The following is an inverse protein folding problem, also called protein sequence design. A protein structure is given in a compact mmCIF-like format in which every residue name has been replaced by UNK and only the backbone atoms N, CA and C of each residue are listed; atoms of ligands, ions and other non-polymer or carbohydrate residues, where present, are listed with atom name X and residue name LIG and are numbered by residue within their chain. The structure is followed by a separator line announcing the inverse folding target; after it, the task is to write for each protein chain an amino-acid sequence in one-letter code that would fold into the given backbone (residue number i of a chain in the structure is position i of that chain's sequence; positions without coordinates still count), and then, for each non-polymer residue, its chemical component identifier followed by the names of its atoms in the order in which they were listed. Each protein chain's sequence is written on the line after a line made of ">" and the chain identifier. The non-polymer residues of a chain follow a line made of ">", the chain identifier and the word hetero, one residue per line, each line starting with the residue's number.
data_IF_534635721234
#
_entry.id   IF_534635721234
#
_cell.length_a   1.000
_cell.length_b   1.000
_cell.length_c   1.000
_cell.angle_alpha   90.00
_cell.angle_beta   90.00
_cell.angle_gamma   90.00
#
_symmetry.space_group_name_H-M   'P 1'
#
loop_
_entity.id
_entity.type
_entity.pdbx_description
1 polymer ?
#
# COMPACT_ATOMS: atom_id res chain seq x y z
N UNK A 1 -11.70 3.02 -16.25
CA UNK A 1 -12.51 4.23 -15.39
C UNK A 1 -12.41 3.45 -13.79
N UNK A 2 -11.95 4.16 -12.80
CA UNK A 2 -11.54 3.71 -11.36
C UNK A 2 -13.07 3.68 -11.06
N UNK A 3 -13.59 2.40 -9.99
CA UNK A 3 -14.76 2.16 -9.65
C UNK A 3 -14.52 3.10 -7.98
N UNK A 4 -15.55 3.94 -7.97
CA UNK A 4 -15.05 4.95 -6.70
C UNK A 4 -14.94 3.64 -6.08
N UNK A 5 -14.66 4.04 -4.40
CA UNK A 5 -14.47 3.59 -2.91
C UNK A 5 -15.79 3.66 -2.57
N UNK A 6 -16.55 2.66 -2.09
CA UNK A 6 -17.84 2.25 -1.35
C UNK A 6 -17.95 3.42 -0.17
N UNK A 7 -19.03 3.72 0.40
CA UNK A 7 -18.97 4.44 1.33
C UNK A 7 -18.86 3.74 2.57
N UNK A 8 -18.72 2.66 2.51
CA UNK A 8 -18.42 1.60 3.41
C UNK A 8 -17.44 1.48 4.07
N UNK A 9 -16.30 1.55 2.83
CA UNK A 9 -14.97 1.31 2.71
C UNK A 9 -14.36 2.24 3.42
N UNK A 10 -14.52 3.71 3.44
CA UNK A 10 -14.56 4.73 3.10
C UNK A 10 -14.56 4.96 4.75
N UNK A 11 -15.86 4.82 5.40
CA UNK A 11 -15.64 4.84 6.57
C UNK A 11 -15.08 4.06 7.50
N UNK A 12 -14.59 3.19 6.68
CA UNK A 12 -13.65 1.73 7.66
C UNK A 12 -11.85 2.56 7.73
N UNK A 13 -11.74 2.99 6.34
CA UNK A 13 -10.53 4.41 6.21
C UNK A 13 -10.32 5.50 7.31
N UNK A 14 -11.73 5.55 7.25
CA UNK A 14 -11.51 7.17 8.09
C UNK A 14 -11.39 6.96 9.51
N UNK A 15 -12.04 5.88 9.93
CA UNK A 15 -12.18 5.13 11.69
C UNK A 15 -10.65 4.79 11.83
N UNK A 16 -10.18 4.02 11.27
CA UNK A 16 -8.54 3.15 11.38
C UNK A 16 -7.44 3.91 10.68
N UNK A 17 -7.83 5.37 10.12
CA UNK A 17 -6.37 5.68 9.80
C UNK A 17 -5.37 6.14 10.75
N UNK A 18 -5.92 6.82 11.59
CA UNK A 18 -4.90 7.62 13.16
C UNK A 18 -4.14 6.11 13.42
N UNK A 19 -5.48 5.06 13.73
CA UNK A 19 -4.77 3.74 14.27
C UNK A 19 -3.26 2.88 13.54
N UNK A 20 -3.26 3.04 12.26
CA UNK A 20 -2.79 2.64 11.14
C UNK A 20 -1.69 3.17 11.18
N UNK A 21 -1.52 4.66 11.17
CA UNK A 21 -0.62 5.85 11.51
C UNK A 21 0.34 5.62 12.48
N UNK A 22 -0.54 5.25 13.80
CA UNK A 22 0.61 4.98 15.17
C UNK A 22 1.05 3.71 14.94
N UNK A 23 0.28 2.50 14.22
CA UNK A 23 1.11 1.75 14.02
C UNK A 23 2.11 1.29 12.88
N UNK A 24 2.71 2.80 12.17
CA UNK A 24 3.36 2.37 10.73
C UNK A 24 4.78 1.98 10.98
N UNK A 25 5.22 1.81 11.81
CA UNK A 25 6.67 1.57 12.00
C UNK A 25 6.61 -0.21 12.13
N UNK A 26 5.37 -0.61 12.78
CA UNK A 26 4.96 -2.15 13.45
C UNK A 26 5.09 -2.55 11.90
N UNK A 27 3.81 -1.77 11.22
CA UNK A 27 3.33 -2.56 10.01
C UNK A 27 4.45 -2.74 9.31
N UNK A 28 5.31 -1.80 8.95
CA UNK A 28 6.55 -1.59 7.90
C UNK A 28 7.02 -2.68 8.29
N UNK A 29 7.38 -3.12 9.58
CA UNK A 29 8.47 -3.91 9.96
C UNK A 29 8.37 -5.15 9.55
N UNK A 30 6.53 -5.37 9.39
CA UNK A 30 5.87 -7.08 9.37
C UNK A 30 5.86 -7.14 7.67
N UNK A 31 5.83 -6.11 6.92
CA UNK A 31 5.80 -5.76 5.37
C UNK A 31 6.84 -6.17 5.12
N UNK A 32 7.96 -5.55 5.65
CA UNK A 32 9.50 -5.82 5.09
C UNK A 32 10.18 -6.93 5.13
N UNK A 33 9.02 -8.02 6.30
CA UNK A 33 9.59 -9.40 6.46
C UNK A 33 9.01 -10.44 5.19
N UNK A 34 7.92 -9.94 5.43
CA UNK A 34 7.34 -10.82 3.81
C UNK A 34 7.44 -10.46 3.02
N UNK A 35 8.60 -9.11 2.49
CA UNK A 35 8.81 -9.17 1.31
C UNK A 35 10.01 -9.75 0.86
N UNK A 36 10.49 -10.17 2.19
CA UNK A 36 12.07 -10.74 1.84
C UNK A 36 12.25 -11.63 0.37
N UNK A 37 11.30 -12.68 0.57
CA UNK A 37 11.26 -13.84 -0.23
C UNK A 37 10.96 -13.33 -1.29
N UNK A 38 11.05 -11.77 -2.09
CA UNK A 38 10.61 -10.99 -3.32
C UNK A 38 11.82 -11.68 -3.95
N UNK A 39 12.97 -10.92 -3.71
CA UNK A 39 14.25 -11.08 -4.25
C UNK A 39 15.34 -11.52 -3.50
N UNK A 40 16.20 -12.39 -3.70
CA UNK A 40 17.20 -12.75 -2.74
C UNK A 40 18.83 -11.81 -3.04
N UNK A 41 18.25 -11.07 -4.48
CA UNK A 41 19.49 -10.18 -4.40
C UNK A 41 19.53 -8.69 -3.55
N UNK A 42 18.39 -8.72 -3.10
CA UNK A 42 18.50 -7.07 -2.59
C UNK A 42 18.82 -6.86 -0.53
N UNK A 43 19.37 -6.18 -0.49
CA UNK A 43 19.79 -5.65 0.93
C UNK A 43 18.02 -6.54 2.11
N UNK A 44 18.40 -6.04 3.23
CA UNK A 44 17.43 -6.00 4.19
C UNK A 44 16.74 -4.88 4.21
N UNK A 45 17.92 -4.14 4.32
CA UNK A 45 17.88 -2.36 4.32
C UNK A 45 16.75 -1.84 3.13
N UNK A 46 17.21 -2.39 2.17
CA UNK A 46 16.55 -2.24 0.73
C UNK A 46 14.96 -2.55 0.38
N UNK A 47 14.52 -4.14 1.59
CA UNK A 47 13.61 -4.56 1.30
C UNK A 47 12.35 -3.17 2.53
N UNK A 48 13.20 -3.34 3.31
CA UNK A 48 12.63 -1.84 4.08
C UNK A 48 11.86 -1.11 3.69
N UNK A 49 12.98 -0.24 3.20
CA UNK A 49 12.82 1.01 2.23
C UNK A 49 11.61 0.99 1.45
N UNK A 50 11.61 -0.75 0.48
CA UNK A 50 10.71 -0.84 -0.23
C UNK A 50 8.84 -0.88 0.47
N UNK A 51 9.23 -2.29 1.40
CA UNK A 51 7.95 -1.87 2.52
C UNK A 51 7.28 -0.27 3.19
N UNK A 52 8.41 0.28 3.49
CA UNK A 52 8.22 1.58 3.87
C UNK A 52 7.27 2.72 2.97
N UNK A 53 8.32 2.73 1.73
CA UNK A 53 7.47 3.66 0.30
C UNK A 53 6.37 3.02 0.14
N UNK A 54 6.02 1.42 0.33
CA UNK A 54 4.49 1.23 -0.19
C UNK A 54 3.58 1.67 0.86
N UNK A 55 3.98 1.77 2.19
CA UNK A 55 3.13 1.54 3.25
C UNK A 55 2.42 3.29 3.19
N UNK A 56 4.45 3.67 3.01
CA UNK A 56 3.82 5.46 3.06
C UNK A 56 2.37 5.82 1.87
N UNK A 57 2.92 5.33 1.06
CA UNK A 57 1.90 6.00 -0.54
C UNK A 57 0.60 5.41 -0.22
N UNK A 58 0.77 4.04 0.37
CA UNK A 58 -0.90 3.43 1.29
C UNK A 58 -2.04 4.63 2.28
N UNK A 59 -1.03 4.93 3.23
CA UNK A 59 -1.16 5.37 3.82
C UNK A 59 -2.09 7.17 3.33
N UNK A 60 -0.94 7.53 2.68
CA UNK A 60 -1.28 8.96 2.12
C UNK A 60 -2.58 8.84 1.11
N UNK A 61 -2.51 7.92 0.55
CA UNK A 61 -3.74 7.72 -0.72
C UNK A 61 -5.38 7.18 0.18
N UNK A 62 -5.11 6.69 1.64
CA UNK A 62 -6.00 6.40 2.43
C UNK A 62 -6.78 7.52 3.19
N UNK A 63 -5.66 8.13 3.47
CA UNK A 63 -5.77 9.68 3.89
C UNK A 63 -7.22 10.33 2.75
N UNK A 64 -6.32 10.49 1.58
CA UNK A 64 -7.04 11.17 0.50
C UNK A 64 -8.54 10.80 0.05
N UNK A 65 -9.02 9.34 0.06
CA UNK A 65 -9.86 8.76 -0.60
C UNK A 65 -10.79 8.90 1.17
N UNK A 66 -10.62 8.87 2.10
CA UNK A 66 -11.23 9.03 3.23
C UNK A 66 -11.39 10.40 3.51
N UNK A 67 -10.76 11.56 3.17
CA UNK A 67 -11.28 13.12 2.83
C UNK A 67 -12.25 13.50 1.36
N UNK A 68 -11.96 13.19 0.46
CA UNK A 68 -11.95 13.37 -1.37
C UNK A 68 -13.22 12.51 -1.31
N UNK A 69 -12.87 10.84 -1.06
CA UNK A 69 -13.24 10.03 -2.06
C UNK A 69 -12.33 10.05 -3.38
N UNK A 70 -11.35 10.35 -3.86
CA UNK A 70 -10.55 10.58 -4.90
C UNK A 70 -8.80 10.27 -4.21
N UNK A 71 -8.25 9.47 -4.91
CA UNK A 71 -6.75 9.21 -5.14
C UNK A 71 -5.61 10.64 -5.56
N UNK A 72 -4.67 10.63 -5.02
CA UNK A 72 -4.47 11.93 -5.00
C UNK A 72 -3.25 11.17 -6.30
N UNK A 73 -2.80 12.84 -7.13
CA UNK A 73 -1.94 12.22 -8.43
C UNK A 73 -0.94 11.34 -7.87
N UNK A 74 -0.59 10.22 -9.13
CA UNK A 74 0.46 9.26 -9.04
C UNK A 74 1.68 9.34 -10.18
N UNK A 75 1.87 10.57 -10.31
CA UNK A 75 2.86 10.43 -11.91
C UNK A 75 4.21 10.37 -11.05
N UNK A 76 3.99 11.29 -10.07
CA UNK A 76 5.74 11.34 -9.39
C UNK A 76 6.28 9.80 -8.37
N UNK A 77 4.98 9.18 -7.79
CA UNK A 77 5.02 7.63 -7.11
C UNK A 77 5.64 6.87 -8.34
N UNK A 78 4.99 6.34 -9.69
CA UNK A 78 4.97 6.02 -10.45
C UNK A 78 7.21 5.91 -11.30
N UNK A 79 7.11 6.84 -11.33
CA UNK A 79 9.10 7.00 -11.22
C UNK A 79 9.51 7.18 -10.29
N UNK A 80 9.20 7.15 -8.85
CA UNK A 80 9.89 6.76 -7.51
C UNK A 80 9.85 4.92 -7.56
N UNK A 81 9.00 4.47 -7.54
CA UNK A 81 8.29 3.29 -7.55
C UNK A 81 9.86 2.39 -8.44
N UNK A 82 9.55 3.19 -9.92
CA UNK A 82 10.40 2.63 -10.98
C UNK A 82 11.50 2.49 -10.42
N UNK A 83 12.49 3.60 -9.94
CA UNK A 83 14.01 3.52 -9.43
C UNK A 83 14.15 2.88 -8.16
N UNK A 84 13.10 2.51 -7.42
CA UNK A 84 13.73 1.33 -6.26
C UNK A 84 13.44 0.37 -7.27
N UNK A 85 13.17 0.04 -8.16
CA UNK A 85 12.86 -1.86 -8.55
C UNK A 85 11.88 -2.08 -8.22
N UNK A 86 10.69 -1.52 -7.97
CA UNK A 86 9.30 -2.09 -7.36
C UNK A 86 8.67 -2.31 -8.51
N UNK A 87 8.48 -3.38 -8.82
CA UNK A 87 7.69 -4.31 -9.74
C UNK A 87 6.55 -5.31 -9.59
N UNK A 88 5.81 -5.61 -10.04
CA UNK A 88 4.34 -6.43 -9.54
C UNK A 88 4.48 -7.20 -8.85
N UNK A 89 5.67 -8.30 -8.43
CA UNK A 89 5.78 -9.24 -7.55
C UNK A 89 6.13 -7.96 -6.66
N UNK A 90 6.16 -7.35 -6.28
CA UNK A 90 6.51 -6.50 -4.65
C UNK A 90 5.28 -5.77 -4.53
N UNK A 91 4.23 -5.56 -5.44
CA UNK A 91 3.11 -4.95 -5.43
C UNK A 91 1.93 -6.48 -4.57
N UNK A 92 2.23 -7.65 -5.07
CA UNK A 92 1.24 -8.85 -5.08
C UNK A 92 2.01 -9.08 -3.35
N UNK A 93 3.01 -9.57 -3.61
CA UNK A 93 3.25 -9.81 -1.85
C UNK A 93 3.01 -8.52 -0.72
N UNK A 94 2.90 -7.54 -1.43
CA UNK A 94 2.95 -6.60 -0.10
C UNK A 94 0.79 -7.01 0.15
N UNK A 95 0.06 -6.93 -1.05
CA UNK A 95 -0.82 -7.02 -0.85
C UNK A 95 -1.44 -8.44 -0.03
N UNK A 96 -0.68 -9.15 -0.63
CA UNK A 96 -1.07 -10.57 0.25
C UNK A 96 -0.40 -10.58 1.64
N UNK A 97 0.08 -10.00 2.25
CA UNK A 97 0.86 -9.82 3.22
C UNK A 97 -0.19 -8.48 4.12
N UNK A 98 -0.89 -7.90 3.69
CA UNK A 98 -1.96 -6.54 4.27
C UNK A 98 -2.86 -6.74 5.15
N UNK A 99 -3.48 -7.64 4.40
CA UNK A 99 -4.75 -8.52 5.47
C UNK A 99 -4.38 -9.19 6.63
N UNK A 100 -3.51 -10.17 6.98
CA UNK A 100 -2.77 -11.00 8.05
C UNK A 100 -1.81 -9.66 8.63
N UNK A 101 -1.52 -9.23 8.45
CA UNK A 101 -0.29 -7.60 9.35
C UNK A 101 -1.00 -7.18 9.84
N UNK A 102 -2.02 -6.76 8.98
CA UNK A 102 -3.24 -5.53 9.67
C UNK A 102 -4.60 -6.48 10.75
N UNK A 103 -4.80 -7.26 10.73
CA UNK A 103 -5.39 -8.34 11.62
C UNK A 103 -4.99 -8.52 12.80
N UNK A 104 -2.90 -9.03 12.36
CA UNK A 104 -2.60 -9.45 13.52
C UNK A 104 -1.88 -7.80 15.05
N UNK A 105 -1.90 -6.79 13.67
CA UNK A 105 -1.31 -4.91 14.72
C UNK A 105 -2.34 -4.55 14.96
N UNK A 106 -3.76 -4.82 14.34
CA UNK A 106 -4.67 -3.82 15.33
C UNK A 106 -5.77 -4.25 15.92
N UNK A 107 -5.47 -5.85 16.22
CA UNK A 107 -6.42 -6.51 17.14
C UNK A 107 -7.68 -6.98 17.10
N UNK A 108 -8.21 -7.56 17.89
CA UNK A 108 -9.45 -8.16 17.82
C UNK A 108 -10.69 -6.89 17.67
N UNK A 109 -10.44 -5.94 18.22
CA UNK A 109 -11.12 -4.74 18.72
C UNK A 109 -11.64 -4.28 17.45
N UNK A 110 -10.75 -4.21 16.16
CA UNK A 110 -11.20 -3.62 15.12
C UNK A 110 -12.09 -4.68 14.29
N UNK A 111 -13.29 -3.48 13.23
CA UNK A 111 -14.10 -4.52 12.94
C UNK A 111 -13.25 -5.48 11.45
N UNK A 112 -13.70 -6.51 11.38
CA UNK A 112 -13.22 -7.75 10.62
C UNK A 112 -13.02 -7.03 8.80
N UNK A 113 -13.62 -6.06 8.36
CA UNK A 113 -13.89 -5.66 7.05
C UNK A 113 -12.85 -4.41 6.94
N UNK A 114 -12.61 -3.79 8.44
CA UNK A 114 -10.93 -2.82 8.14
C UNK A 114 -9.66 -3.52 7.31
N UNK A 115 -9.15 -4.86 7.41
CA UNK A 115 -7.79 -5.13 7.01
C UNK A 115 -8.46 -5.72 4.81
N UNK A 116 -9.87 -6.14 4.85
CA UNK A 116 -10.08 -5.95 3.85
C UNK A 116 -10.14 -4.41 2.99
N UNK A 117 -10.95 -3.59 3.71
CA UNK A 117 -10.75 -2.19 3.20
C UNK A 117 -9.66 -1.44 2.95
N UNK A 118 -8.18 -1.90 3.64
CA UNK A 118 -6.90 -1.02 3.63
C UNK A 118 -6.74 -1.89 2.41
N UNK A 119 -6.75 -3.14 2.14
CA UNK A 119 -6.34 -4.10 0.79
C UNK A 119 -6.79 -3.54 -0.26
N UNK A 120 -8.18 -3.51 -0.56
CA UNK A 120 -9.20 -2.99 -1.29
C UNK A 120 -8.25 -1.42 -1.81
N UNK A 121 -8.03 -1.03 -0.60
CA UNK A 121 -7.80 0.84 -1.07
C UNK A 121 -6.29 0.98 -2.03
N UNK A 122 -5.43 -0.49 -1.64
CA UNK A 122 -4.07 -0.62 -1.74
C UNK A 122 -4.00 -1.22 -3.58
N UNK A 123 -4.87 -1.93 -3.35
CA UNK A 123 -5.35 -2.84 -5.11
C UNK A 123 -6.03 -1.57 -5.82
N UNK A 124 -6.65 -0.28 -5.36
CA UNK A 124 -6.70 0.52 -6.04
C UNK A 124 -5.99 1.65 -6.56
N UNK A 125 -4.94 1.74 -6.01
CA UNK A 125 -3.80 2.82 -5.69
C UNK A 125 -2.73 1.56 -7.01
N UNK A 126 -2.49 0.59 -6.99
CA UNK A 126 -1.95 -0.05 -8.44
C UNK A 126 -2.36 -0.40 -9.05
N UNK A 127 -3.55 -0.35 -9.43
CA UNK A 127 -4.27 -0.24 -10.51
C UNK A 127 -4.67 1.44 -11.09
N UNK A 128 -4.48 2.24 -10.43
CA UNK A 128 -3.98 3.43 -11.05
C UNK A 128 -2.68 3.86 -10.86
N UNK A 129 -1.82 3.45 -10.73
CA UNK A 129 -0.44 3.46 -11.33
C UNK A 129 -0.33 3.29 -12.57
N UNK A 130 0.27 4.28 -13.39
CA UNK A 130 0.57 3.87 -15.06
C UNK A 130 1.53 3.37 -14.93
N UNK A 131 2.10 2.34 -15.59
CA UNK A 131 3.33 1.76 -16.14
C UNK A 131 4.39 3.16 -16.72
N UNK A 132 5.54 3.35 -16.29
CA UNK A 132 6.35 3.92 -16.72
C UNK A 132 6.31 3.49 -18.42
N UNK A 133 6.09 4.56 -19.42
CA UNK A 133 6.16 4.37 -20.65
C UNK A 133 7.73 4.55 -20.46
N UNK A 134 9.06 3.77 -20.52
CA UNK A 134 10.04 4.06 -21.57
C UNK A 134 9.90 4.42 -22.68
N UNK A 135 10.53 5.49 -22.79
CA UNK A 135 10.64 5.97 -24.11
C UNK A 135 11.53 5.02 -24.73
N UNK A 136 11.34 4.31 -26.59
CA UNK A 136 11.99 3.11 -27.02
C UNK A 136 12.98 4.82 -27.67
N UNK A 137 13.91 4.62 -27.40
CA UNK A 137 15.29 5.41 -28.27
C UNK A 137 14.85 4.55 -29.28
N UNK A 138 14.00 4.43 -30.56
CA UNK A 138 14.72 4.48 -32.24
C UNK A 138 15.91 5.05 -32.68
#
# INVERSE_FOLDING_TARGET
>A
MSTPISLHQRDMLVRTLPLVRQHKEAIVARLAWALRGVSRQRSARDVETIARTLTELLIDQAHSLSGTGTLRPLDDVSSRHAALGIDGRFYSRFGDALVPVMSDLLGPNVPRDVAPAWCDAFWMVVRALKPVKVAANG
#
